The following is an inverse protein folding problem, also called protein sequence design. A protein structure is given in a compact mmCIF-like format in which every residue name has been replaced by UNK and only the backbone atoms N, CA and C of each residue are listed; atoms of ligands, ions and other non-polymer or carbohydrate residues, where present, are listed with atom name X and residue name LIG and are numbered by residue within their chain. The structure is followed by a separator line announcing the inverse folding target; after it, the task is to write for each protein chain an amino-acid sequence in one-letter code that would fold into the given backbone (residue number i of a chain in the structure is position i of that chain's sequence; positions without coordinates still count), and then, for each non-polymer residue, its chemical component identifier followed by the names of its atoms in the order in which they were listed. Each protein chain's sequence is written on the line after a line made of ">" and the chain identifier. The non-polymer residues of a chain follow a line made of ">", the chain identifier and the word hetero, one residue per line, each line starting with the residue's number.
data_IF_643714327749
#
_entry.id   IF_643714327749
#
_cell.length_a   1.000
_cell.length_b   1.000
_cell.length_c   1.000
_cell.angle_alpha   90.00
_cell.angle_beta   90.00
_cell.angle_gamma   90.00
#
_symmetry.space_group_name_H-M   'P 1'
#
loop_
_entity.id
_entity.type
_entity.pdbx_description
1 polymer ?
#
# COMPACT_ATOMS: atom_id res chain seq x y z
N UNK A 1 -0.89 19.82 14.38
CA UNK A 1 -2.12 18.57 13.76
C UNK A 1 -2.00 17.94 13.91
N UNK A 2 -1.87 16.79 14.49
CA UNK A 2 -1.66 15.08 14.45
C UNK A 2 -1.82 14.56 12.80
N UNK A 3 -2.72 14.84 12.33
CA UNK A 3 -3.88 14.42 10.74
C UNK A 3 -3.23 14.73 9.78
N UNK A 4 -1.78 15.40 9.84
CA UNK A 4 -1.09 15.47 8.43
C UNK A 4 0.18 15.22 8.34
N UNK A 5 0.71 14.42 9.09
CA UNK A 5 1.78 13.78 9.08
C UNK A 5 1.53 12.11 8.70
N UNK A 6 2.38 12.42 7.55
CA UNK A 6 2.86 11.10 6.39
C UNK A 6 3.86 10.22 6.51
N UNK A 7 3.59 8.96 6.81
CA UNK A 7 5.34 8.23 6.64
C UNK A 7 6.04 8.54 5.57
N UNK A 8 7.01 8.63 5.70
CA UNK A 8 8.31 8.95 4.63
C UNK A 8 7.84 8.01 3.23
N UNK A 9 8.15 8.70 2.34
CA UNK A 9 8.03 7.76 0.66
C UNK A 9 9.30 6.24 1.15
N UNK A 10 10.07 6.54 0.76
CA UNK A 10 11.16 5.17 1.23
C UNK A 10 10.69 4.30 2.14
N UNK A 11 9.66 4.60 3.54
CA UNK A 11 9.41 3.95 4.12
C UNK A 11 8.05 3.33 3.72
N UNK A 12 7.70 3.33 2.62
CA UNK A 12 6.67 2.66 1.64
C UNK A 12 6.42 2.20 0.99
N UNK A 13 7.55 2.24 0.20
CA UNK A 13 7.52 2.14 -1.69
C UNK A 13 8.88 1.67 -1.68
N UNK A 14 8.71 0.60 -2.25
CA UNK A 14 10.23 -0.38 -2.61
C UNK A 14 10.47 -1.12 -4.17
N UNK A 15 11.44 -1.43 -4.54
CA UNK A 15 12.12 -1.56 -6.02
C UNK A 15 12.30 -2.91 -5.68
N UNK A 16 11.87 -3.60 -6.49
CA UNK A 16 12.00 -5.34 -6.23
C UNK A 16 12.15 -6.32 -5.04
N UNK A 17 12.53 -5.80 -3.97
CA UNK A 17 12.67 -5.97 -2.45
C UNK A 17 12.31 -5.50 -1.58
N UNK A 18 11.93 -5.97 -0.42
CA UNK A 18 11.07 -5.36 1.02
C UNK A 18 12.56 -4.25 1.53
N UNK A 19 12.05 -3.05 1.78
CA UNK A 19 13.26 -2.33 2.46
C UNK A 19 14.03 -2.14 1.11
N UNK A 20 14.47 -1.74 0.15
CA UNK A 20 14.70 -1.39 -0.84
C UNK A 20 13.70 -0.12 -1.18
N UNK A 21 14.25 1.33 -0.99
CA UNK A 21 13.88 2.08 -1.49
C UNK A 21 13.27 2.55 -2.88
N UNK A 22 12.30 2.28 -3.44
CA UNK A 22 11.93 2.96 -4.42
C UNK A 22 11.48 4.77 -4.66
N UNK A 23 13.07 5.21 -5.33
CA UNK A 23 13.07 6.10 -5.49
C UNK A 23 11.87 7.21 -6.49
N UNK A 24 11.04 8.27 -6.21
CA UNK A 24 10.44 8.79 -6.59
C UNK A 24 10.46 9.04 -8.26
N UNK A 25 11.89 9.57 -8.56
CA UNK A 25 12.07 9.45 -10.06
C UNK A 25 12.16 7.85 -10.92
N UNK A 26 12.20 7.08 -9.95
CA UNK A 26 12.33 5.40 -10.44
C UNK A 26 11.25 5.04 -10.44
N UNK A 27 10.06 5.99 -9.90
CA UNK A 27 8.40 5.21 -10.10
C UNK A 27 8.06 5.90 -11.26
N UNK A 28 8.78 6.60 -11.99
CA UNK A 28 8.32 7.17 -13.15
C UNK A 28 6.97 7.79 -13.26
N UNK A 29 6.37 7.54 -14.19
CA UNK A 29 4.55 7.83 -14.30
C UNK A 29 3.61 6.88 -13.38
N UNK A 30 3.82 6.30 -12.31
CA UNK A 30 3.82 6.02 -11.84
C UNK A 30 3.99 6.08 -10.12
N UNK A 31 4.69 7.97 -10.21
CA UNK A 31 5.62 8.41 -8.90
C UNK A 31 3.99 8.95 -8.42
N UNK A 32 3.15 9.18 -9.34
CA UNK A 32 1.88 10.73 -8.81
C UNK A 32 0.82 9.21 -8.51
N UNK A 33 0.48 8.10 -8.82
CA UNK A 33 -0.68 7.41 -8.48
C UNK A 33 0.12 6.96 -6.75
N UNK A 34 1.47 6.69 -6.27
CA UNK A 34 1.83 6.14 -5.27
C UNK A 34 1.99 7.12 -3.97
N UNK A 35 2.28 8.20 -4.54
CA UNK A 35 2.16 9.54 -3.72
C UNK A 35 0.20 10.13 -3.29
N UNK A 36 -0.32 9.64 -3.66
CA UNK A 36 -2.15 9.89 -3.96
C UNK A 36 -2.39 8.23 -2.69
N UNK A 37 -1.41 7.29 -2.68
CA UNK A 37 -1.58 6.19 -1.85
C UNK A 37 -0.90 7.10 -0.44
N UNK A 38 0.22 7.68 -0.42
CA UNK A 38 0.84 8.42 0.46
C UNK A 38 -0.31 8.87 1.45
N UNK A 39 -0.77 10.07 0.74
CA UNK A 39 -1.69 10.65 1.19
C UNK A 39 -3.02 10.58 1.77
N UNK A 40 -3.08 9.16 1.68
CA UNK A 40 -4.69 8.73 1.55
C UNK A 40 -4.61 8.67 3.32
N UNK A 41 -6.08 8.72 3.62
CA UNK A 41 -6.41 8.91 4.84
C UNK A 41 -6.29 7.33 5.38
N UNK A 42 -5.89 6.94 6.62
CA UNK A 42 -6.01 5.51 7.77
C UNK A 42 -6.49 5.87 8.99
N UNK A 43 -7.34 4.48 9.81
CA UNK A 43 -7.57 4.48 11.17
C UNK A 43 -6.28 5.33 11.85
N UNK A 44 -6.38 5.88 12.50
CA UNK A 44 -5.51 6.41 13.71
C UNK A 44 -3.90 6.54 12.71
N UNK A 45 -4.37 7.12 11.48
CA UNK A 45 -2.60 7.54 10.92
C UNK A 45 -1.87 6.52 10.38
N UNK A 46 -1.94 5.68 10.69
CA UNK A 46 -1.06 4.12 10.52
C UNK A 46 -0.68 3.79 9.35
N UNK A 47 -1.19 4.04 8.17
CA UNK A 47 -0.61 4.11 6.41
C UNK A 47 -0.27 2.61 6.47
N UNK A 48 -0.59 1.39 6.94
CA UNK A 48 -0.53 0.10 7.08
C UNK A 48 0.25 -0.36 5.74
N UNK A 49 -0.01 0.20 4.32
CA UNK A 49 0.01 -0.20 3.15
C UNK A 49 1.50 -0.02 2.64
N UNK A 50 2.28 -1.31 2.17
CA UNK A 50 3.73 -1.39 1.69
C UNK A 50 3.71 -1.55 0.44
N UNK A 51 3.78 -1.40 -0.58
CA UNK A 51 4.08 -1.22 -2.24
C UNK A 51 5.41 -1.72 -2.37
N UNK A 52 5.39 -3.15 -2.94
CA UNK A 52 6.74 -3.06 -3.72
C UNK A 52 6.84 -3.05 -4.87
N UNK A 53 7.23 -2.53 -6.22
CA UNK A 53 7.30 -3.00 -7.33
C UNK A 53 8.21 -4.00 -7.73
N UNK A 54 7.98 -4.22 -9.11
CA UNK A 54 8.10 -5.55 -9.73
C UNK A 54 8.23 -4.90 -11.28
N UNK A 55 8.48 -5.53 -12.07
CA UNK A 55 8.99 -5.47 -13.69
C UNK A 55 7.37 -5.03 -14.27
N UNK A 56 6.54 -5.97 -13.91
CA UNK A 56 4.83 -5.70 -14.44
C UNK A 56 3.67 -5.64 -13.09
N UNK A 57 4.12 -5.56 -12.15
CA UNK A 57 3.06 -5.31 -11.07
C UNK A 57 4.13 -4.13 -9.94
N UNK A 58 2.76 -3.33 -9.33
CA UNK A 58 2.71 -3.13 -8.16
C UNK A 58 1.96 -4.19 -6.75
N UNK A 59 2.68 -5.02 -5.93
CA UNK A 59 2.47 -5.80 -4.83
C UNK A 59 1.98 -4.84 -3.54
N UNK A 60 0.66 -5.01 -3.27
CA UNK A 60 0.46 -4.21 -1.97
C UNK A 60 -0.20 -5.05 -1.11
N UNK A 61 0.92 -5.10 0.29
CA UNK A 61 1.00 -5.38 1.50
C UNK A 61 0.46 -5.00 2.30
N UNK A 62 0.13 -5.71 3.67
CA UNK A 62 -0.74 -4.84 4.80
C UNK A 62 0.47 -5.50 5.86
N UNK A 63 1.12 -4.05 5.98
CA UNK A 63 1.99 -4.51 7.72
C UNK A 63 1.10 -4.05 9.17
N UNK A 64 0.73 -4.93 9.55
CA UNK A 64 0.09 -4.88 10.68
C UNK A 64 0.66 -4.19 11.78
N UNK A 65 -0.35 -3.54 12.33
CA UNK A 65 0.14 -2.83 13.63
C UNK A 65 -0.44 -3.45 14.94
N UNK A 66 1.11 -4.07 15.70
CA UNK A 66 1.17 -5.53 16.54
C UNK A 66 -0.49 -4.58 17.65
N UNK A 67 -1.03 -5.55 17.91
CA UNK A 67 -2.19 -5.08 18.95
C UNK A 67 -3.70 -4.37 19.01
N UNK A 68 -3.39 -3.55 17.53
CA UNK A 68 -4.73 -2.69 17.02
C UNK A 68 -5.55 -3.46 16.80
N UNK A 69 -5.54 -4.44 15.71
CA UNK A 69 -6.67 -5.30 15.71
C UNK A 69 -7.52 -5.63 17.36
N UNK A 70 -6.93 -6.10 18.11
CA UNK A 70 -7.25 -6.34 19.49
C UNK A 70 -7.90 -5.01 20.15
N UNK A 71 -8.10 -3.89 20.25
CA UNK A 71 -8.37 -2.63 20.60
C UNK A 71 -9.31 -2.02 20.24
N UNK A 72 -9.31 -2.40 18.32
CA UNK A 72 -10.66 -1.77 17.61
C UNK A 72 -11.58 -2.74 17.29
N UNK A 73 -11.68 -4.11 17.62
CA UNK A 73 -13.14 -4.88 18.05
C UNK A 73 -13.34 -4.59 18.98
N UNK A 74 -12.51 -4.46 20.16
CA UNK A 74 -13.00 -4.24 21.30
C UNK A 74 -14.01 -2.62 21.68
N UNK A 75 -12.95 -1.76 21.11
CA UNK A 75 -14.02 0.16 20.79
C UNK A 75 -14.97 -0.13 20.15
N UNK A 76 -14.69 -0.16 19.15
CA UNK A 76 -15.73 -0.42 17.22
C UNK A 76 -16.09 -1.56 16.70
N UNK A 77 -16.24 -2.23 17.71
CA UNK A 77 -16.62 -3.43 16.88
C UNK A 77 -16.12 -3.49 15.16
N UNK A 78 -15.36 -3.40 14.85
CA UNK A 78 -15.11 -3.75 13.75
C UNK A 78 -13.82 -4.65 13.38
N UNK A 79 -13.99 -5.78 12.96
CA UNK A 79 -13.23 -6.71 13.21
C UNK A 79 -11.94 -6.45 12.34
N UNK A 80 -11.74 -5.74 11.59
CA UNK A 80 -9.89 -5.68 10.80
C UNK A 80 -10.40 -4.07 9.98
N UNK A 81 -10.16 -2.77 10.70
CA UNK A 81 -9.59 -1.52 10.68
C UNK A 81 -8.85 -1.51 9.17
N UNK A 82 -7.80 -2.53 9.46
CA UNK A 82 -6.69 -1.93 8.31
C UNK A 82 -6.50 -2.78 7.09
N UNK A 83 -7.79 -3.45 7.16
CA UNK A 83 -8.07 -4.36 5.69
C UNK A 83 -8.74 -3.09 4.40
N UNK A 84 -9.67 -2.09 5.65
CA UNK A 84 -10.56 -1.11 5.22
C UNK A 84 -9.56 0.41 4.68
N UNK A 85 -8.36 0.61 5.16
CA UNK A 85 -7.32 1.24 4.58
C UNK A 85 -6.41 1.13 3.33
N UNK A 86 -6.20 -0.84 3.57
CA UNK A 86 -6.15 -1.21 2.17
C UNK A 86 -6.64 -0.76 0.93
N UNK A 87 -8.27 -0.34 1.06
CA UNK A 87 -9.41 -0.68 0.53
C UNK A 87 -9.19 1.30 -0.17
N UNK A 88 -9.12 1.67 0.75
CA UNK A 88 -8.53 3.48 0.64
C UNK A 88 -7.34 3.60 -0.38
N UNK A 89 -6.22 3.00 0.11
CA UNK A 89 -4.88 3.14 -0.73
C UNK A 89 -5.42 2.12 -2.47
N UNK A 90 -5.39 1.40 -2.33
CA UNK A 90 -6.14 1.05 -3.81
C UNK A 90 -7.06 1.82 -4.55
N UNK A 91 -8.20 2.37 -3.73
CA UNK A 91 -8.89 3.30 -4.52
C UNK A 91 -7.91 4.73 -5.11
N UNK A 92 -7.27 5.34 -4.31
CA UNK A 92 -6.43 6.43 -4.43
C UNK A 92 -5.44 6.09 -5.51
N UNK A 93 -4.66 4.88 -5.75
CA UNK A 93 -4.14 4.56 -6.62
C UNK A 93 -4.80 3.99 -7.93
N UNK A 94 -5.40 3.82 -8.48
CA UNK A 94 -6.14 3.40 -9.26
C UNK A 94 -7.02 4.54 -10.20
N UNK A 95 -7.47 5.27 -9.27
CA UNK A 95 -8.05 6.58 -9.73
C UNK A 95 -7.40 7.60 -9.92
N UNK A 96 -6.00 7.44 -9.52
CA UNK A 96 -4.84 8.58 -9.56
C UNK A 96 -4.17 8.05 -11.29
N UNK A 97 -4.16 6.25 -11.12
CA UNK A 97 -3.41 5.89 -12.16
C UNK A 97 -4.31 6.14 -13.99
N UNK A 98 -5.45 5.85 -13.97
CA UNK A 98 -6.58 6.17 -14.58
C UNK A 98 -6.79 7.71 -15.34
N UNK A 99 -6.59 8.90 -14.57
CA UNK A 99 -6.42 9.95 -14.46
C UNK A 99 -5.66 10.37 -15.25
N UNK A 100 -4.07 9.39 -15.12
CA UNK A 100 -3.06 9.96 -15.75
C UNK A 100 -3.07 8.82 -17.12
N UNK A 101 -4.09 8.11 -17.48
CA UNK A 101 -4.28 7.14 -18.85
C UNK A 101 -3.44 6.08 -18.73
N UNK A 102 -2.79 5.24 -17.39
CA UNK A 102 -2.21 4.40 -17.09
C UNK A 102 -3.22 2.84 -16.97
N UNK A 103 -2.63 2.03 -17.19
CA UNK A 103 -3.44 0.90 -17.59
C UNK A 103 -3.11 -0.12 -16.84
N UNK A 104 -3.90 -1.34 -16.29
CA UNK A 104 -3.77 -2.02 -15.58
C UNK A 104 -5.02 -2.71 -14.62
N UNK A 105 -5.09 -3.86 -14.04
CA UNK A 105 -6.22 -4.40 -13.23
C UNK A 105 -5.19 -4.85 -11.86
N UNK A 106 -6.98 -5.43 -10.89
CA UNK A 106 -6.08 -5.39 -9.75
C UNK A 106 -6.01 -7.42 -9.52
N UNK A 107 -4.95 -7.93 -9.36
CA UNK A 107 -5.08 -9.33 -9.23
C UNK A 107 -4.16 -10.14 -8.35
N UNK A 108 -4.67 -11.06 -8.21
CA UNK A 108 -3.49 -12.13 -7.03
C UNK A 108 -2.50 -12.64 -8.28
N UNK A 109 -1.41 -12.54 -7.40
CA UNK A 109 -0.54 -12.54 -8.44
C UNK A 109 0.70 -13.51 -7.34
N UNK A 110 1.45 -14.31 -8.09
CA UNK A 110 2.80 -14.54 -7.58
C UNK A 110 3.68 -13.19 -6.76
N UNK A 111 4.23 -12.78 -5.89
CA UNK A 111 5.08 -11.64 -5.90
C UNK A 111 6.28 -12.08 -5.48
N UNK A 112 6.22 -13.35 -5.15
CA UNK A 112 8.33 -13.88 -5.49
C UNK A 112 8.81 -13.02 -4.14
N UNK A 113 7.94 -12.78 -2.80
CA UNK A 113 8.95 -12.09 -1.87
C UNK A 113 8.82 -13.18 -0.41
N UNK A 114 9.49 -14.12 0.31
CA UNK A 114 9.06 -14.67 1.40
C UNK A 114 9.64 -13.43 2.26
N UNK A 115 8.70 -14.02 3.57
CA UNK A 115 8.42 -12.77 4.83
C UNK A 115 8.82 -13.87 5.71
N UNK A 116 9.53 -13.66 6.77
CA UNK A 116 9.32 -14.30 8.00
C UNK A 116 8.93 -13.34 9.34
N UNK A 117 8.51 -11.95 8.79
CA UNK A 117 7.95 -11.60 9.63
C UNK A 117 6.64 -11.58 9.69
N UNK A 118 5.52 -12.34 10.81
CA UNK A 118 3.89 -12.86 10.68
C UNK A 118 2.66 -11.39 10.40
N UNK A 119 4.07 -10.06 10.39
CA UNK A 119 3.04 -8.96 10.37
C UNK A 119 3.04 -8.39 8.64
N UNK A 120 3.74 -9.32 8.05
CA UNK A 120 3.19 -8.91 6.52
C UNK A 120 2.37 -9.75 5.70
N UNK A 121 1.07 -8.89 5.64
CA UNK A 121 0.02 -9.63 5.15
C UNK A 121 0.33 -8.99 3.33
N UNK A 122 0.22 -10.11 2.50
CA UNK A 122 0.01 -9.82 1.23
C UNK A 122 -1.59 -9.79 0.91
N UNK A 123 -1.70 -8.37 -0.19
CA UNK A 123 -3.62 -8.12 -0.24
C UNK A 123 -3.84 -8.40 -1.47
N UNK A 124 -2.70 -7.30 -2.42
CA UNK A 124 -3.44 -7.82 -3.79
C UNK A 124 -2.26 -6.80 -4.91
N UNK A 125 -1.91 -7.31 -6.27
CA UNK A 125 -1.13 -6.01 -6.82
C UNK A 125 -2.13 -5.48 -8.02
N UNK A 126 -1.45 -4.29 -8.16
CA UNK A 126 -2.07 -3.95 -9.38
C UNK A 126 -1.03 -4.52 -10.56
N UNK A 127 -1.56 -5.01 -11.17
CA UNK A 127 -1.01 -6.01 -12.46
C UNK A 127 -1.16 -4.69 -14.20
N UNK A 128 -0.05 -4.32 -14.36
CA UNK A 128 0.59 -3.71 -15.71
C UNK A 128 -1.04 -4.26 -16.54
N UNK A 129 -1.14 -3.68 -17.60
CA UNK A 129 -2.17 -4.10 -18.76
C UNK A 129 -1.28 -3.42 -20.25
N UNK A 130 -1.58 -4.12 -21.10
CA UNK A 130 -0.22 -2.96 -21.97
C UNK A 130 -2.30 -2.70 -22.73
#
# INVERSE_FOLDING_TARGET
>A
MAGQRRIPWEDLFFDGAWGVPLLPEGAGTYAKPLEMVRLGPSASNKQPWRIVRSERSFHFFLLRSKGYRNVMTRLAQIDDMQRLDMGIAMCHFELTARELGLTGKWGIVNHGLDFQDDQIEYSVSWVLTD
#
